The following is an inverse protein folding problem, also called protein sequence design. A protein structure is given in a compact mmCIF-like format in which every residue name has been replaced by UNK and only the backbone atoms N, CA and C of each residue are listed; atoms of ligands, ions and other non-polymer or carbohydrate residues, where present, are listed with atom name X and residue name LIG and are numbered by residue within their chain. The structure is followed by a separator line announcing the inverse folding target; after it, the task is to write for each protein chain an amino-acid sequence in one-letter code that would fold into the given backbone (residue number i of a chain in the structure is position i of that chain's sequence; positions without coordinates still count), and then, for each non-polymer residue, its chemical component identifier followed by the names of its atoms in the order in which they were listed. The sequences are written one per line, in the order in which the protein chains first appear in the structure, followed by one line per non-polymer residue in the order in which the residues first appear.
data_IF_395536147810
#
_entry.id   IF_395536147810
#
_cell.length_a   1.000
_cell.length_b   1.000
_cell.length_c   1.000
_cell.angle_alpha   90.00
_cell.angle_beta   90.00
_cell.angle_gamma   90.00
#
_symmetry.space_group_name_H-M   'P 1'
#
loop_
_entity.id
_entity.type
_entity.pdbx_description
1 polymer ?
#
# COMPACT_ATOMS: atom_id res chain seq x y z
N UNK A 1 -11.14 -1.48 -7.58
CA UNK A 1 -10.14 -2.26 -8.49
C UNK A 1 -9.17 -2.85 -6.82
N UNK A 2 -8.99 -1.79 -6.07
CA UNK A 2 -8.32 -2.30 -4.59
C UNK A 2 -9.26 -3.22 -3.75
N UNK A 3 -10.37 -3.81 -4.19
CA UNK A 3 -10.92 -4.66 -3.37
C UNK A 3 -10.61 -5.97 -4.07
N UNK A 4 -10.60 -6.31 -5.38
CA UNK A 4 -10.08 -7.39 -6.18
C UNK A 4 -8.94 -7.57 -6.34
N UNK A 5 -7.66 -6.73 -5.72
CA UNK A 5 -6.39 -7.19 -5.31
C UNK A 5 -6.49 -8.16 -3.67
N UNK A 6 -7.20 -7.60 -2.63
CA UNK A 6 -7.75 -8.58 -1.56
C UNK A 6 -7.67 -9.78 -2.12
N UNK A 7 -9.12 -10.37 -2.39
CA UNK A 7 -9.47 -11.35 -3.13
C UNK A 7 -8.67 -12.28 -3.89
N UNK A 8 -7.92 -11.58 -4.42
CA UNK A 8 -6.91 -12.04 -5.68
C UNK A 8 -5.49 -12.50 -4.73
N UNK A 9 -5.26 -11.96 -3.35
CA UNK A 9 -3.74 -11.93 -2.44
C UNK A 9 -4.32 -13.51 -1.69
N UNK A 10 -5.89 -13.16 -1.11
CA UNK A 10 -5.43 -14.43 -0.09
C UNK A 10 -6.26 -15.62 -1.32
N UNK A 11 -6.62 -15.74 -2.30
CA UNK A 11 -6.08 -16.42 -3.00
C UNK A 11 -5.23 -17.74 -3.49
N UNK A 12 -4.12 -16.43 -3.28
CA UNK A 12 -3.30 -16.87 -3.58
C UNK A 12 -1.50 -17.39 -2.58
N UNK A 13 -2.59 -17.10 -1.37
CA UNK A 13 -1.70 -17.10 -0.04
C UNK A 13 -0.93 -15.87 0.34
N UNK A 14 -1.31 -14.90 -0.50
CA UNK A 14 -0.25 -13.68 -0.09
C UNK A 14 -1.19 -12.73 1.11
N UNK A 15 -0.54 -12.64 2.27
CA UNK A 15 -1.28 -12.21 3.36
C UNK A 15 -0.72 -10.31 4.05
N UNK A 16 -0.10 -9.99 3.02
CA UNK A 16 0.91 -8.86 3.46
C UNK A 16 0.93 -8.08 1.88
N UNK A 17 0.61 -7.19 1.46
CA UNK A 17 0.06 -6.00 0.58
C UNK A 17 0.99 -4.96 1.12
N UNK A 18 2.00 -4.58 0.24
CA UNK A 18 2.79 -3.72 0.21
C UNK A 18 2.34 -2.67 -1.11
N UNK A 19 2.41 -1.53 -0.01
CA UNK A 19 2.24 0.04 -1.71
C UNK A 19 3.48 1.57 -1.83
N UNK A 20 3.61 1.58 -2.48
CA UNK A 20 4.67 3.08 -2.23
C UNK A 20 3.90 3.91 -2.84
N UNK A 21 3.90 5.67 -2.25
CA UNK A 21 3.16 6.75 -3.21
C UNK A 21 4.15 7.98 -2.65
N UNK A 22 4.32 8.61 -3.25
CA UNK A 22 4.77 10.00 -3.13
C UNK A 22 4.24 11.04 -2.06
N UNK A 23 4.98 11.87 -1.40
CA UNK A 23 4.33 12.09 -0.08
C UNK A 23 3.39 13.30 -0.11
N UNK A 24 3.31 14.23 -1.60
CA UNK A 24 2.37 15.06 -2.16
C UNK A 24 1.00 14.43 -2.62
N UNK A 25 1.02 12.89 -3.21
CA UNK A 25 0.02 12.40 -3.47
C UNK A 25 -1.15 12.32 -2.58
N UNK A 26 -1.87 13.12 -2.54
CA UNK A 26 -2.57 13.12 -1.47
C UNK A 26 -3.97 12.25 -1.66
N UNK A 27 -4.30 12.39 -3.40
CA UNK A 27 -5.14 11.09 -3.45
C UNK A 27 -5.29 9.44 -3.11
N UNK A 28 -3.83 9.35 -3.32
CA UNK A 28 -3.53 7.48 -2.89
C UNK A 28 -3.24 7.55 -1.08
N UNK A 29 -3.03 8.93 -0.80
CA UNK A 29 -2.84 8.92 1.07
C UNK A 29 -4.18 8.48 1.49
N UNK A 30 -5.02 9.49 0.91
CA UNK A 30 -6.12 9.13 1.18
C UNK A 30 -7.24 7.97 1.07
N UNK A 31 -6.51 7.30 -0.19
CA UNK A 31 -7.08 6.13 -0.40
C UNK A 31 -6.47 4.71 0.48
N UNK A 32 -5.32 5.17 0.64
CA UNK A 32 -4.87 4.10 1.72
C UNK A 32 -4.81 4.02 3.04
N UNK A 33 -5.64 5.45 3.44
CA UNK A 33 -6.30 5.41 4.57
C UNK A 33 -7.53 4.96 4.87
N UNK A 34 -7.97 5.20 3.79
CA UNK A 34 -9.53 4.41 3.51
C UNK A 34 -9.65 3.26 3.49
N UNK A 35 -8.52 2.61 3.01
CA UNK A 35 -8.45 1.10 2.72
C UNK A 35 -7.45 0.39 3.96
N UNK A 36 -7.26 1.08 5.08
CA UNK A 36 -6.77 0.87 6.47
C UNK A 36 -4.94 -0.01 5.67
N UNK A 37 -4.69 0.99 4.84
CA UNK A 37 -2.70 0.66 4.92
C UNK A 37 -2.32 1.27 6.29
N UNK A 38 -1.46 0.76 6.69
CA UNK A 38 -0.79 1.26 7.66
C UNK A 38 0.72 1.95 7.30
N UNK A 39 0.99 2.75 7.05
CA UNK A 39 2.51 3.52 6.94
C UNK A 39 3.37 2.53 7.53
N UNK A 40 4.39 2.39 6.77
CA UNK A 40 5.72 0.92 7.18
C UNK A 40 7.15 1.97 7.05
N UNK A 41 7.37 2.86 6.36
CA UNK A 41 8.45 3.76 6.49
C UNK A 41 8.46 4.22 4.85
N UNK A 42 9.94 4.99 4.98
CA UNK A 42 10.12 5.58 3.49
C UNK A 42 10.87 4.46 2.73
N UNK A 43 11.01 4.23 1.63
CA UNK A 43 11.36 3.71 0.59
C UNK A 43 12.15 4.75 -0.70
N UNK A 44 13.53 4.23 -0.91
CA UNK A 44 14.93 5.10 -1.68
C UNK A 44 14.29 4.18 -3.21
N UNK A 45 13.32 4.84 -4.17
CA UNK A 45 13.48 4.55 -5.27
C UNK A 45 13.54 5.32 -6.45
N UNK A 46 15.18 4.83 -7.22
CA UNK A 46 15.93 5.79 -8.42
C UNK A 46 16.34 6.72 -7.65
N UNK A 47 16.74 6.98 -6.72
CA UNK A 47 16.91 8.23 -5.95
C UNK A 47 15.91 9.58 -5.22
N UNK A 48 14.56 9.14 -5.12
CA UNK A 48 13.60 9.47 -4.63
C UNK A 48 12.92 8.86 -3.70
N UNK A 49 12.36 9.59 -2.42
CA UNK A 49 11.88 8.74 -1.41
C UNK A 49 10.20 8.68 -1.54
N UNK A 50 9.69 7.72 -1.43
CA UNK A 50 8.53 7.46 -1.30
C UNK A 50 7.89 6.87 0.05
N UNK A 51 6.60 7.26 0.54
CA UNK A 51 5.80 6.79 1.71
C UNK A 51 6.10 5.11 1.29
N UNK A 52 5.89 4.32 1.82
CA UNK A 52 5.28 2.81 1.89
C UNK A 52 4.74 2.41 3.50
N UNK A 53 3.45 1.80 2.42
CA UNK A 53 2.38 1.59 3.42
C UNK A 53 2.32 0.20 3.33
N UNK A 54 1.83 -0.82 4.42
CA UNK A 54 1.42 -2.08 4.51
C UNK A 54 -0.03 -2.62 4.60
N UNK A 55 -0.79 -3.16 4.43
CA UNK A 55 -1.92 -4.03 4.63
C UNK A 55 -1.68 -5.50 4.45
N UNK A 56 -1.78 -5.60 6.06
CA UNK A 56 -2.14 -7.20 6.59
C UNK A 56 -3.71 -7.58 6.21
N UNK A 57 -3.86 -8.80 5.53
CA UNK A 57 -4.67 -9.58 5.09
C UNK A 57 -5.50 -10.76 6.14
N UNK A 58 -5.93 -10.64 7.33
CA UNK A 58 -6.68 -11.53 8.62
C UNK A 58 -7.44 -12.99 7.94
#
# INVERSE_FOLDING_TARGET
IMSGVVEIAVDHGVYSIKVDTNFDNGGMLHVFEKFGYHYSGEVHFRGASRKAFEKLLK
#
